data_IF_421729706925
#
_entry.id   IF_421729706925
#
_cell.length_a   1.000
_cell.length_b   1.000
_cell.length_c   1.000
_cell.angle_alpha   90.00
_cell.angle_beta   90.00
_cell.angle_gamma   90.00
#
_symmetry.space_group_name_H-M   'P 1'
#
loop_
_entity.id
_entity.type
_entity.pdbx_description
1 polymer ?
#
# COMPACT_ATOMS: atom_id res chain seq x y z
N UNK A 1 -8.18 5.17 31.85
CA UNK A 1 -8.01 6.62 31.74
C UNK A 1 -7.70 6.13 29.89
N UNK A 2 -8.55 6.45 28.92
CA UNK A 2 -8.17 6.25 27.53
C UNK A 2 -8.20 7.55 27.02
N UNK A 3 -7.08 8.73 26.83
CA UNK A 3 -7.29 9.66 26.19
C UNK A 3 -7.23 9.23 25.11
N UNK A 4 -8.56 10.37 24.30
CA UNK A 4 -8.99 10.32 22.85
C UNK A 4 -7.60 10.94 22.32
N UNK A 5 -7.04 9.97 21.57
CA UNK A 5 -6.21 11.01 20.73
C UNK A 5 -6.74 11.55 19.60
N UNK A 6 -6.40 12.42 19.05
CA UNK A 6 -7.40 13.13 18.31
C UNK A 6 -6.69 13.45 16.48
N UNK A 7 -7.11 12.32 15.78
CA UNK A 7 -6.49 12.29 14.59
C UNK A 7 -5.86 14.17 13.87
N UNK A 8 -7.01 14.90 14.25
CA UNK A 8 -6.70 16.17 13.99
C UNK A 8 -5.48 16.74 14.23
N UNK A 9 -4.73 16.50 15.73
CA UNK A 9 -3.59 17.69 15.95
C UNK A 9 -2.27 17.19 15.07
N UNK A 10 -2.34 15.69 14.91
CA UNK A 10 -1.41 14.66 14.48
C UNK A 10 -0.58 15.25 13.22
N UNK A 11 -1.35 15.86 12.29
CA UNK A 11 -0.94 15.97 10.71
C UNK A 11 -0.51 17.52 10.60
N UNK A 12 -0.27 18.18 11.66
CA UNK A 12 -0.24 19.87 11.52
C UNK A 12 1.22 20.34 11.50
N UNK A 13 2.18 19.38 11.91
CA UNK A 13 3.37 19.48 12.05
C UNK A 13 4.72 19.28 11.05
N UNK A 14 4.24 20.05 10.12
CA UNK A 14 5.70 20.77 9.10
C UNK A 14 5.71 21.29 7.98
N UNK A 15 6.43 23.16 7.75
CA UNK A 15 6.53 23.40 6.57
C UNK A 15 7.37 24.38 6.53
N UNK A 16 8.63 24.26 6.38
CA UNK A 16 9.66 25.44 6.18
C UNK A 16 10.32 25.25 4.65
N UNK A 17 10.68 26.17 3.69
CA UNK A 17 11.87 26.50 3.52
C UNK A 17 11.59 26.04 1.63
N UNK A 18 11.86 27.30 1.00
CA UNK A 18 11.65 26.71 -0.61
C UNK A 18 13.43 27.40 -0.94
N UNK A 19 13.92 27.25 -2.07
CA UNK A 19 14.33 27.97 -3.15
C UNK A 19 14.78 27.33 -4.26
N UNK A 20 14.71 28.02 -5.61
CA UNK A 20 15.02 27.64 -6.89
C UNK A 20 15.90 26.52 -7.62
N UNK A 21 15.97 26.10 -8.44
CA UNK A 21 16.35 24.81 -9.48
C UNK A 21 17.37 25.41 -10.39
N UNK A 22 18.27 24.64 -10.13
CA UNK A 22 19.56 24.23 -11.71
C UNK A 22 20.22 23.03 -11.24
N UNK A 23 20.66 22.40 -11.32
CA UNK A 23 22.27 21.42 -11.55
C UNK A 23 22.60 21.84 -12.79
N UNK A 24 24.00 22.41 -13.11
CA UNK A 24 24.95 22.14 -14.24
C UNK A 24 25.02 20.71 -14.41
N UNK A 25 25.12 20.06 -15.76
CA UNK A 25 25.25 18.42 -15.79
C UNK A 25 26.93 18.26 -15.48
N UNK A 26 27.51 18.11 -14.87
CA UNK A 26 28.80 17.21 -15.79
C UNK A 26 29.50 15.74 -14.77
N UNK A 27 29.83 14.56 -16.12
CA UNK A 27 31.07 13.88 -16.28
C UNK A 27 30.78 12.88 -14.90
N UNK A 28 30.27 11.65 -15.33
CA UNK A 28 30.13 10.33 -14.98
C UNK A 28 31.21 9.39 -15.94
N UNK A 29 32.20 9.35 -14.53
CA UNK A 29 33.45 8.29 -15.17
C UNK A 29 33.56 7.29 -15.36
N UNK A 30 33.99 6.76 -16.40
CA UNK A 30 33.79 5.24 -17.00
C UNK A 30 33.92 3.91 -15.78
N UNK A 31 33.16 3.12 -16.22
CA UNK A 31 33.16 1.51 -15.53
C UNK A 31 34.42 0.75 -15.60
N UNK A 32 35.43 0.59 -14.51
CA UNK A 32 36.88 -0.06 -14.29
C UNK A 32 36.31 -1.32 -15.19
N UNK A 33 36.50 -1.78 -16.14
CA UNK A 33 36.54 -3.16 -16.75
C UNK A 33 37.68 -3.94 -16.17
N UNK A 34 38.56 -3.82 -15.88
CA UNK A 34 39.30 -4.52 -15.43
C UNK A 34 38.72 -5.58 -14.02
N UNK A 35 38.07 -5.40 -13.14
CA UNK A 35 37.11 -5.99 -12.00
C UNK A 35 36.73 -7.52 -12.73
N UNK A 36 36.20 -7.23 -13.87
CA UNK A 36 35.79 -8.86 -14.35
C UNK A 36 36.92 -9.76 -14.76
N UNK A 37 38.08 -9.90 -14.75
CA UNK A 37 38.95 -10.65 -15.14
C UNK A 37 38.99 -11.71 -14.27
N UNK A 38 38.63 -11.90 -13.11
CA UNK A 38 38.81 -12.45 -11.65
C UNK A 38 38.41 -14.15 -11.83
N UNK A 39 37.19 -14.25 -12.66
CA UNK A 39 36.61 -15.44 -12.47
C UNK A 39 36.56 -16.60 -13.81
N UNK A 40 38.26 -16.82 -14.47
CA UNK A 40 38.17 -17.61 -15.41
C UNK A 40 39.14 -18.17 -14.75
N UNK A 41 39.55 -19.96 -14.85
CA UNK A 41 40.09 -20.57 -14.58
C UNK A 41 41.73 -19.95 -14.63
N UNK A 42 42.75 -20.03 -14.52
CA UNK A 42 43.85 -19.88 -14.25
C UNK A 42 44.40 -20.74 -15.11
N UNK A 43 45.05 -21.07 -16.46
CA UNK A 43 45.79 -22.24 -16.93
C UNK A 43 47.43 -22.28 -16.75
N UNK A 44 47.18 -23.40 -15.56
CA UNK A 44 48.64 -23.69 -15.14
C UNK A 44 49.19 -24.05 -16.28
N UNK A 45 50.49 -24.21 -16.36
CA UNK A 45 51.55 -24.39 -17.12
C UNK A 45 51.34 -26.01 -17.45
N UNK A 46 51.28 -26.68 -19.05
CA UNK A 46 51.08 -27.48 -19.03
C UNK A 46 52.42 -28.10 -19.73
N UNK A 47 53.21 -29.28 -18.96
CA UNK A 47 54.40 -29.93 -19.54
C UNK A 47 54.18 -30.99 -20.89
N UNK A 48 55.07 -30.60 -22.06
CA UNK A 48 55.87 -31.38 -23.11
C UNK A 48 54.27 -32.27 -23.51
N UNK A 49 53.57 -31.97 -24.36
CA UNK A 49 52.13 -32.20 -24.88
C UNK A 49 52.69 -34.02 -25.80
N UNK A 50 52.66 -35.12 -24.90
CA UNK A 50 52.09 -36.56 -25.73
C UNK A 50 51.05 -36.16 -26.78
N UNK A 51 51.31 -36.46 -28.12
CA UNK A 51 50.07 -36.38 -29.26
C UNK A 51 49.18 -37.24 -28.77
N UNK A 52 47.95 -37.02 -28.33
CA UNK A 52 46.53 -37.97 -27.82
C UNK A 52 46.76 -38.53 -29.41
N UNK A 53 46.79 -40.21 -29.04
CA UNK A 53 46.22 -41.22 -30.45
C UNK A 53 44.77 -40.98 -30.76
N UNK A 54 44.24 -41.57 -31.95
CA UNK A 54 43.47 -41.17 -33.07
C UNK A 54 42.14 -42.17 -32.15
N UNK A 55 42.40 -43.20 -31.39
CA UNK A 55 41.70 -43.74 -30.13
C UNK A 55 40.97 -42.52 -29.26
N UNK A 56 42.03 -42.35 -28.40
CA UNK A 56 41.40 -41.21 -27.76
C UNK A 56 41.20 -39.60 -27.74
N UNK A 57 40.98 -39.13 -29.28
CA UNK A 57 40.81 -37.88 -29.60
C UNK A 57 39.59 -38.21 -29.94
N UNK A 58 38.72 -39.63 -30.69
CA UNK A 58 37.32 -40.13 -30.82
C UNK A 58 36.63 -40.35 -29.38
N UNK A 59 37.43 -40.93 -28.82
CA UNK A 59 36.98 -41.17 -27.18
C UNK A 59 36.70 -39.45 -26.50
N UNK A 60 37.31 -38.70 -26.62
CA UNK A 60 37.53 -37.42 -26.04
C UNK A 60 36.25 -36.91 -26.90
N UNK A 61 35.50 -37.36 -28.28
CA UNK A 61 34.85 -36.13 -29.01
C UNK A 61 33.64 -36.52 -28.70
N UNK A 62 33.57 -38.02 -28.37
CA UNK A 62 32.20 -38.76 -27.80
C UNK A 62 32.08 -38.47 -26.54
N UNK A 63 32.45 -38.27 -25.87
CA UNK A 63 32.57 -37.51 -23.96
C UNK A 63 31.90 -36.42 -24.38
N UNK A 64 32.46 -35.24 -25.28
CA UNK A 64 32.04 -33.75 -25.40
C UNK A 64 30.54 -34.07 -26.23
N UNK A 65 30.55 -34.74 -27.08
CA UNK A 65 28.55 -34.89 -27.43
C UNK A 65 28.35 -35.92 -26.63
N UNK A 66 28.03 -36.47 -25.52
CA UNK A 66 27.54 -36.91 -24.79
C UNK A 66 27.30 -35.50 -23.20
N UNK A 67 28.30 -34.98 -22.83
CA UNK A 67 27.77 -33.69 -22.54
C UNK A 67 27.33 -32.74 -23.06
N UNK A 68 27.56 -32.34 -24.87
CA UNK A 68 26.18 -31.39 -25.32
C UNK A 68 25.04 -31.89 -25.28
N UNK A 69 25.05 -33.09 -25.10
CA UNK A 69 23.43 -33.99 -25.16
C UNK A 69 22.83 -33.67 -23.87
N UNK A 70 22.97 -34.29 -22.66
CA UNK A 70 22.96 -34.24 -21.26
C UNK A 70 22.60 -32.69 -21.10
N UNK A 71 23.87 -31.74 -21.46
CA UNK A 71 23.48 -30.43 -20.97
C UNK A 71 21.96 -29.46 -22.14
N UNK A 72 21.98 -30.17 -23.24
CA UNK A 72 20.91 -29.59 -23.99
C UNK A 72 19.74 -30.82 -23.56
N UNK A 73 19.74 -31.68 -23.09
CA UNK A 73 18.49 -31.92 -21.80
C UNK A 73 18.47 -31.71 -21.06
N UNK A 74 19.12 -31.29 -20.21
CA UNK A 74 19.27 -30.69 -18.85
C UNK A 74 18.39 -29.34 -19.17
N UNK A 75 18.81 -28.46 -19.88
CA UNK A 75 18.62 -27.26 -20.67
C UNK A 75 16.97 -27.24 -20.84
N UNK A 76 16.34 -28.67 -21.48
CA UNK A 76 15.12 -28.85 -21.96
C UNK A 76 14.04 -29.37 -20.62
N UNK A 77 14.78 -29.72 -19.71
CA UNK A 77 14.24 -30.61 -18.48
C UNK A 77 13.84 -28.69 -17.67
N UNK A 78 15.08 -27.98 -17.81
CA UNK A 78 14.93 -26.72 -17.01
C UNK A 78 13.83 -25.92 -17.48
N UNK A 79 13.50 -26.47 -19.20
CA UNK A 79 12.41 -25.53 -19.67
C UNK A 79 11.32 -25.68 -19.69
N UNK A 80 10.94 -27.31 -19.45
CA UNK A 80 9.69 -27.85 -19.14
C UNK A 80 9.45 -27.83 -17.74
N UNK A 81 10.13 -27.74 -16.83
CA UNK A 81 10.21 -27.43 -15.33
C UNK A 81 9.60 -26.01 -15.08
N UNK A 82 10.16 -25.07 -16.27
CA UNK A 82 9.51 -23.98 -16.52
C UNK A 82 7.88 -23.50 -16.65
N UNK A 83 6.87 -24.10 -16.20
CA UNK A 83 5.88 -23.34 -16.15
C UNK A 83 5.83 -21.77 -15.65
N UNK A 84 5.75 -21.20 -17.02
CA UNK A 84 6.15 -20.19 -17.00
C UNK A 84 5.75 -19.26 -15.56
N UNK A 85 6.24 -18.83 -15.32
CA UNK A 85 6.38 -17.45 -13.90
C UNK A 85 4.46 -17.00 -13.65
N UNK A 86 4.40 -16.45 -15.21
CA UNK A 86 2.91 -16.14 -15.50
C UNK A 86 2.06 -17.29 -15.32
N UNK A 87 2.08 -18.58 -15.52
CA UNK A 87 1.37 -19.67 -15.25
C UNK A 87 1.08 -19.43 -13.99
N UNK A 88 2.59 -19.59 -13.03
CA UNK A 88 2.38 -20.19 -11.52
C UNK A 88 1.64 -18.81 -10.51
N UNK A 89 1.85 -17.27 -11.28
CA UNK A 89 1.37 -16.46 -10.69
C UNK A 89 -0.48 -16.65 -11.21
N UNK A 90 -0.51 -16.92 -11.92
CA UNK A 90 -2.28 -17.58 -12.57
C UNK A 90 -2.35 -18.73 -12.21
N UNK A 91 -1.57 -18.88 -11.41
CA UNK A 91 -2.43 -20.36 -10.70
C UNK A 91 -2.72 -20.12 -9.12
N UNK A 92 -1.79 -18.84 -8.56
CA UNK A 92 -1.91 -18.46 -7.30
C UNK A 92 -2.82 -17.61 -7.20
N UNK A 93 -3.14 -16.67 -8.28
CA UNK A 93 -3.99 -15.77 -8.57
C UNK A 93 -5.49 -16.58 -8.71
N UNK A 94 -5.09 -17.54 -9.48
CA UNK A 94 -6.73 -18.13 -9.29
C UNK A 94 -7.27 -19.03 -7.93
N UNK A 95 -5.93 -19.83 -7.35
CA UNK A 95 -6.24 -20.37 -5.78
C UNK A 95 -6.64 -18.90 -4.70
N UNK A 96 -6.40 -17.87 -4.69
CA UNK A 96 -6.72 -16.74 -4.24
C UNK A 96 -8.06 -16.46 -4.70
N UNK A 97 -8.43 -16.16 -5.80
CA UNK A 97 -9.52 -15.96 -6.04
C UNK A 97 -10.76 -16.77 -5.96
N UNK A 98 -10.25 -18.65 -6.15
CA UNK A 98 -11.27 -19.47 -5.89
C UNK A 98 -11.68 -19.76 -4.10
N UNK A 99 -10.29 -19.03 -3.35
CA UNK A 99 -10.74 -19.00 -1.98
C UNK A 99 -11.68 -17.84 -1.55
N UNK A 100 -11.91 -16.56 -2.60
CA UNK A 100 -12.38 -15.42 -2.55
C UNK A 100 -13.63 -15.88 -3.42
N UNK A 101 -13.81 -16.19 -4.01
CA UNK A 101 -15.16 -16.68 -5.28
C UNK A 101 -16.09 -16.84 -4.70
N UNK A 102 -16.19 -17.54 -3.41
CA UNK A 102 -17.91 -17.49 -2.82
C UNK A 102 -17.97 -16.77 -2.27
N UNK A 103 -17.14 -15.44 -1.44
CA UNK A 103 -17.28 -14.15 -0.58
C UNK A 103 -17.75 -13.21 -2.28
N UNK A 104 -16.75 -13.17 -2.80
CA UNK A 104 -17.53 -12.06 -3.92
C UNK A 104 -18.97 -12.47 -4.62
N UNK A 105 -19.38 -13.49 -5.02
CA UNK A 105 -20.54 -13.83 -5.52
C UNK A 105 -21.29 -13.37 -4.93
N UNK A 106 -21.02 -13.93 -3.28
CA UNK A 106 -22.23 -13.48 -1.97
C UNK A 106 -22.68 -12.05 -2.24
N UNK A 107 -21.52 -10.87 -2.22
CA UNK A 107 -21.11 -9.56 -2.22
C UNK A 107 -22.05 -9.29 -3.29
N UNK A 108 -22.11 -10.08 -4.72
CA UNK A 108 -22.46 -9.88 -5.54
C UNK A 108 -24.04 -9.69 -5.56
N UNK A 109 -24.65 -10.74 -5.04
CA UNK A 109 -25.68 -11.22 -4.99
C UNK A 109 -26.28 -10.44 -4.10
N UNK A 110 -25.57 -9.57 -2.88
CA UNK A 110 -26.06 -8.89 -1.78
C UNK A 110 -27.32 -8.32 -2.27
N UNK A 111 -28.55 -7.83 -1.38
CA UNK A 111 -29.71 -7.55 -1.61
C UNK A 111 -29.73 -6.11 -0.31
N UNK A 112 -28.76 -6.29 0.20
CA UNK A 112 -29.09 -4.74 1.51
C UNK A 112 -27.86 -4.25 1.72
N UNK A 113 -27.77 -3.09 2.01
CA UNK A 113 -26.01 -2.52 2.06
C UNK A 113 -25.50 -2.42 2.51
N UNK A 114 -25.91 -3.68 4.27
CA UNK A 114 -24.67 -4.28 4.57
C UNK A 114 -24.22 -5.31 4.35
N UNK A 115 -24.78 -6.43 3.76
CA UNK A 115 -24.51 -7.30 2.60
C UNK A 115 -23.20 -7.07 1.90
N UNK A 116 -23.31 -5.55 1.09
CA UNK A 116 -22.53 -5.37 0.31
C UNK A 116 -21.41 -4.99 0.84
N UNK A 117 -21.12 -4.67 2.22
CA UNK A 117 -20.02 -4.25 2.88
C UNK A 117 -18.76 -5.46 2.80
N UNK A 118 -17.55 -5.29 2.59
CA UNK A 118 -17.03 -6.43 2.27
C UNK A 118 -16.56 -6.79 3.86
N UNK A 119 -16.88 -6.18 4.89
CA UNK A 119 -15.68 -7.18 6.09
C UNK A 119 -17.27 -7.85 6.82
N UNK A 120 -16.58 -8.75 7.82
CA UNK A 120 -17.52 -9.98 8.56
C UNK A 120 -17.61 -9.17 10.23
N UNK A 121 -16.68 -8.70 10.72
CA UNK A 121 -16.62 -8.12 11.56
C UNK A 121 -15.54 -7.52 11.98
N UNK A 122 -15.91 -6.31 13.15
CA UNK A 122 -14.47 -5.44 13.20
C UNK A 122 -14.58 -5.34 15.04
N UNK A 123 -13.52 -5.86 15.34
CA UNK A 123 -13.22 -5.83 16.77
C UNK A 123 -12.71 -4.63 17.62
N UNK A 124 -12.79 -4.29 18.67
CA UNK A 124 -12.39 -2.84 19.33
C UNK A 124 -11.10 -2.69 19.27
N UNK A 125 -10.17 -3.41 19.51
CA UNK A 125 -8.79 -3.43 19.01
C UNK A 125 -8.60 -3.13 17.58
N UNK A 126 -8.88 -3.21 16.65
CA UNK A 126 -8.63 -2.84 15.34
C UNK A 126 -8.85 -4.04 14.67
N UNK A 127 -8.31 -4.92 15.08
CA UNK A 127 -8.09 -6.24 14.09
C UNK A 127 -9.81 -6.61 13.44
N UNK A 128 -9.79 -6.70 12.05
CA UNK A 128 -10.79 -7.09 11.53
C UNK A 128 -11.12 -8.03 10.17
N UNK A 129 -12.02 -8.53 10.73
CA UNK A 129 -12.21 -10.21 10.14
C UNK A 129 -12.99 -10.29 8.43
N UNK A 130 -12.30 -9.89 7.53
CA UNK A 130 -12.63 -9.79 6.13
C UNK A 130 -13.62 -10.50 5.88
N UNK A 131 -13.23 -11.67 5.90
CA UNK A 131 -13.66 -13.29 5.47
C UNK A 131 -13.65 -14.23 6.34
N UNK A 132 -14.36 -14.86 6.59
CA UNK A 132 -13.95 -16.28 6.86
C UNK A 132 -12.64 -16.85 7.02
N UNK A 133 -11.98 -16.91 8.22
CA UNK A 133 -10.24 -17.28 8.20
C UNK A 133 -8.98 -16.29 7.92
N UNK A 134 -9.80 -14.90 7.71
CA UNK A 134 -9.10 -13.77 6.70
C UNK A 134 -8.94 -12.47 7.57
N UNK A 135 -7.86 -12.32 8.29
CA UNK A 135 -8.40 -11.23 9.20
C UNK A 135 -6.99 -10.10 9.07
N UNK A 136 -7.83 -9.05 9.07
CA UNK A 136 -6.66 -7.55 9.17
C UNK A 136 -6.82 -6.81 9.98
N UNK A 137 -5.32 -5.95 9.62
CA UNK A 137 -5.16 -4.46 10.59
C UNK A 137 -4.53 -3.41 9.39
N UNK A 138 -5.08 -2.07 10.43
CA UNK A 138 -4.12 -0.68 9.26
C UNK A 138 -3.58 -0.30 10.37
N UNK A 139 -2.52 0.39 9.55
CA UNK A 139 -1.81 1.09 9.98
C UNK A 139 -1.88 2.99 9.39
N UNK A 140 -2.58 3.75 10.09
CA UNK A 140 -2.14 5.34 9.79
C UNK A 140 -0.83 5.40 9.54
N UNK A 141 -0.42 6.21 8.48
CA UNK A 141 0.80 7.05 8.63
C UNK A 141 1.08 8.39 8.10
N UNK A 142 1.90 9.47 8.40
CA UNK A 142 2.15 10.41 7.65
C UNK A 142 2.80 10.63 6.61
N UNK A 143 2.30 11.50 5.90
CA UNK A 143 3.56 11.85 4.86
C UNK A 143 4.68 12.46 5.43
N UNK A 144 5.84 12.30 4.12
CA UNK A 144 7.10 12.89 4.30
C UNK A 144 7.54 13.17 2.84
N UNK A 145 8.53 14.41 3.65
CA UNK A 145 9.14 14.90 1.93
C UNK A 145 9.67 14.43 1.63
N UNK A 146 9.67 13.22 0.09
CA UNK A 146 10.33 12.95 -0.78
C UNK A 146 10.83 13.76 -1.82
N UNK A 147 10.22 14.34 -2.39
CA UNK A 147 11.15 15.29 -3.48
C UNK A 147 11.59 16.75 -2.93
N UNK A 148 11.83 17.10 -1.86
CA UNK A 148 12.51 18.10 -1.11
C UNK A 148 13.64 17.57 -0.82
N UNK A 149 13.92 16.13 -0.30
CA UNK A 149 15.10 16.40 0.20
C UNK A 149 16.09 15.46 -0.59
N UNK A 150 17.66 15.55 -0.43
CA UNK A 150 18.75 15.35 -1.34
C UNK A 150 18.27 13.88 -1.70
N UNK A 151 18.82 13.86 -2.87
CA UNK A 151 19.16 11.87 -3.35
C UNK A 151 19.64 10.98 -2.71
N UNK A 152 20.49 11.74 -1.65
CA UNK A 152 21.12 10.77 -0.27
C UNK A 152 19.84 9.96 0.12
N UNK A 153 19.01 11.14 0.65
CA UNK A 153 17.57 10.70 1.99
C UNK A 153 16.78 10.00 0.57
N UNK A 154 16.62 10.52 -0.51
CA UNK A 154 16.03 9.62 -1.21
C UNK A 154 16.04 8.37 -1.91
N UNK A 155 17.26 8.12 -2.05
CA UNK A 155 17.58 6.55 -1.80
C UNK A 155 17.08 5.42 -0.66
N UNK A 156 18.10 6.48 0.27
CA UNK A 156 17.51 5.94 2.19
C UNK A 156 16.11 5.31 2.29
N UNK A 157 14.96 6.45 1.82
CA UNK A 157 13.82 6.16 1.73
C UNK A 157 13.12 5.26 0.86
N UNK A 158 13.80 5.05 -0.66
CA UNK A 158 13.48 4.02 -1.78
C UNK A 158 13.75 3.18 -1.01
N UNK A 159 15.20 2.51 0.03
CA UNK A 159 15.62 1.45 0.31
C UNK A 159 14.54 0.71 1.49
N UNK A 160 14.08 1.81 2.49
CA UNK A 160 13.24 1.43 3.42
C UNK A 160 12.02 1.40 3.05
N UNK A 161 11.34 1.81 2.10
CA UNK A 161 10.26 1.31 1.06
C UNK A 161 10.07 0.08 0.63
N UNK A 162 11.32 -0.47 -0.15
CA UNK A 162 11.62 -1.59 -0.83
C UNK A 162 11.64 -2.50 0.68
N UNK A 163 12.45 -2.39 1.98
CA UNK A 163 12.73 -3.39 3.17
C UNK A 163 11.11 -3.23 3.33
N UNK A 164 9.94 -2.71 3.76
CA UNK A 164 8.86 -2.83 3.97
C UNK A 164 8.12 -3.78 3.40
N UNK A 165 8.17 -3.75 2.18
CA UNK A 165 8.17 -4.39 1.08
C UNK A 165 8.26 -6.02 1.27
N UNK A 166 9.58 -5.87 1.36
CA UNK A 166 10.11 -7.55 1.36
C UNK A 166 9.98 -8.02 2.67
N UNK A 167 9.07 -7.69 3.77
CA UNK A 167 9.15 -8.54 4.87
C UNK A 167 7.97 -8.90 4.82
N UNK A 168 6.97 -8.41 4.19
CA UNK A 168 5.82 -9.19 4.00
C UNK A 168 5.89 -10.88 3.14
N UNK A 169 5.46 -11.51 4.20
CA UNK A 169 5.24 -13.38 3.58
C UNK A 169 4.26 -13.62 2.11
N UNK A 170 4.36 -14.46 1.91
CA UNK A 170 3.47 -15.11 0.59
C UNK A 170 2.03 -15.47 1.00
N UNK A 171 1.62 -15.13 2.51
CA UNK A 171 0.40 -15.75 2.63
C UNK A 171 -0.64 -14.06 3.37
N UNK A 172 0.58 -13.16 2.84
CA UNK A 172 -0.03 -12.14 3.59
C UNK A 172 -0.42 -11.30 2.09
N UNK A 173 -1.62 -10.22 2.47
CA UNK A 173 -2.40 -9.33 1.66
C UNK A 173 -1.98 -8.28 1.91
N UNK A 174 -1.26 -7.45 1.16
CA UNK A 174 -1.06 -6.03 1.76
C UNK A 174 -1.38 -4.84 0.35
N UNK A 175 -2.04 -3.63 0.97
CA UNK A 175 -2.91 -2.59 0.34
C UNK A 175 -2.27 -1.32 1.19
N UNK A 176 -1.80 -0.92 0.23
CA UNK A 176 -1.89 0.60 0.81
C UNK A 176 -2.97 1.57 -0.32
N UNK A 177 -3.49 2.74 0.65
CA UNK A 177 -4.06 3.73 0.18
C UNK A 177 -4.21 4.87 0.62
N UNK A 178 -4.14 5.81 -0.07
CA UNK A 178 -4.23 7.34 0.01
C UNK A 178 -6.11 7.59 0.25
N UNK A 179 -6.64 8.10 1.19
CA UNK A 179 -7.67 8.75 1.18
C UNK A 179 -8.11 9.85 1.58
N UNK A 180 -8.44 10.82 0.57
CA UNK A 180 -9.02 12.22 0.20
C UNK A 180 -10.75 12.41 0.90
N UNK A 181 -10.42 13.12 2.26
CA UNK A 181 -11.47 12.79 2.56
C UNK A 181 -11.90 14.34 2.74
N UNK A 182 -13.36 14.90 2.17
CA UNK A 182 -14.05 15.69 2.15
C UNK A 182 -13.74 16.34 3.92
N UNK A 183 -13.69 17.81 4.03
CA UNK A 183 -14.05 18.45 5.44
C UNK A 183 -16.02 18.57 5.53
N UNK A 184 -15.82 18.47 6.99
CA UNK A 184 -17.23 18.63 6.91
C UNK A 184 -17.59 19.87 7.29
N UNK A 185 -18.73 20.24 6.61
CA UNK A 185 -19.28 22.07 6.79
C UNK A 185 -18.88 22.55 8.14
N UNK A 186 -19.22 21.65 8.94
CA UNK A 186 -18.61 22.27 10.52
C UNK A 186 -17.77 22.70 11.00
N UNK A 187 -16.50 21.61 9.98
CA UNK A 187 -15.19 21.96 10.30
C UNK A 187 -14.63 23.44 9.15
N UNK A 188 -15.34 23.35 8.30
CA UNK A 188 -15.22 24.54 7.18
C UNK A 188 -15.03 25.82 8.20
N UNK A 189 -13.79 26.77 8.00
CA UNK A 189 -13.60 27.84 8.97
C UNK A 189 -13.94 28.20 10.65
N UNK A 190 -13.77 27.08 10.70
CA UNK A 190 -13.75 26.76 12.46
C UNK A 190 -12.73 25.96 13.18
N UNK A 191 -11.46 25.70 11.86
CA UNK A 191 -10.73 24.92 12.24
C UNK A 191 -9.73 25.48 13.15
N UNK A 192 -8.94 24.88 14.38
CA UNK A 192 -7.93 25.35 15.18
C UNK A 192 -6.30 25.14 14.27
N UNK A 193 -5.42 25.78 13.58
CA UNK A 193 -4.76 25.56 13.45
C UNK A 193 -3.49 25.65 14.19
N UNK A 194 -3.81 27.07 14.82
CA UNK A 194 -2.49 27.36 15.93
C UNK A 194 -3.12 27.29 17.32
N UNK A 195 -2.90 27.05 18.33
CA UNK A 195 -3.25 27.34 20.33
C UNK A 195 -3.11 28.49 20.39
N UNK A 196 -3.40 29.42 20.17
CA UNK A 196 -3.18 30.90 21.15
C UNK A 196 -2.82 30.87 22.22
N UNK A 197 -3.50 29.60 23.23
CA UNK A 197 -2.84 29.71 24.55
C UNK A 197 -1.86 28.86 25.43
N UNK A 198 -1.36 28.55 24.35
CA UNK A 198 -0.29 27.77 24.27
C UNK A 198 0.56 28.63 24.12
N UNK A 199 0.80 29.56 23.15
CA UNK A 199 1.81 30.76 23.26
C UNK A 199 2.40 31.46 24.35
N UNK A 200 3.70 31.49 24.49
CA UNK A 200 4.30 32.69 25.03
C UNK A 200 4.30 33.74 25.67
N UNK A 201 3.74 34.48 24.27
CA UNK A 201 3.86 35.66 24.23
C UNK A 201 2.44 36.52 23.89
N UNK A 202 2.40 37.73 24.17
CA UNK A 202 1.03 38.37 23.40
C UNK A 202 0.99 38.44 21.76
N UNK A 203 2.09 39.30 21.34
CA UNK A 203 2.94 38.92 20.19
C UNK A 203 2.44 37.35 19.46
N UNK A 204 2.42 36.19 19.73
CA UNK A 204 2.53 35.17 19.45
C UNK A 204 1.20 34.37 19.19
N UNK A 205 0.56 35.39 20.39
CA UNK A 205 -0.96 35.13 20.73
C UNK A 205 -1.73 35.61 19.77
N UNK A 206 -1.49 37.00 19.28
CA UNK A 206 -2.04 37.30 18.10
C UNK A 206 -2.19 37.05 16.57
N UNK A 207 -0.46 36.93 16.89
CA UNK A 207 -0.52 36.11 15.27
C UNK A 207 -0.68 34.61 15.07
N UNK A 208 -0.61 33.69 16.32
CA UNK A 208 -1.57 32.51 16.50
C UNK A 208 -2.84 32.27 15.77
N UNK A 209 -4.03 33.65 16.50
CA UNK A 209 -5.33 34.30 15.78
C UNK A 209 -5.33 34.70 14.64
N UNK A 210 -4.16 35.70 14.79
CA UNK A 210 -4.47 35.84 12.93
C UNK A 210 -4.56 34.88 11.62
N UNK A 211 -3.55 34.02 11.68
CA UNK A 211 -3.28 33.04 11.41
C UNK A 211 -4.24 32.09 10.79
N UNK A 212 -4.99 31.74 12.41
CA UNK A 212 -6.33 30.76 12.43
C UNK A 212 -7.11 31.61 11.34
N UNK A 213 -7.89 33.15 11.69
CA UNK A 213 -8.67 33.71 10.90
C UNK A 213 -8.53 33.61 9.31
N UNK A 214 -7.29 33.93 8.78
CA UNK A 214 -7.18 33.91 7.49
C UNK A 214 -7.31 32.75 7.33
N UNK A 215 -6.42 31.45 7.73
CA UNK A 215 -6.15 30.32 7.14
C UNK A 215 -8.06 29.54 7.37
N UNK A 216 -8.73 30.33 7.81
CA UNK A 216 -10.13 29.69 7.64
C UNK A 216 -10.84 30.45 7.22
N UNK A 217 -11.00 31.62 7.04
CA UNK A 217 -11.11 32.81 5.53
C UNK A 217 -10.48 31.45 4.29
N UNK A 218 -9.73 30.98 4.18
CA UNK A 218 -8.79 30.40 2.95
C UNK A 218 -9.97 29.09 2.62
N UNK A 219 -10.06 28.41 3.87
CA UNK A 219 -10.68 27.23 3.75
C UNK A 219 -12.46 27.39 3.13
N UNK A 220 -13.10 28.44 3.54
CA UNK A 220 -14.10 28.93 3.21
C UNK A 220 -14.47 29.29 2.04
N UNK A 221 -13.55 30.22 1.39
CA UNK A 221 -13.13 30.00 -0.26
C UNK A 221 -12.68 28.78 -1.21
N UNK A 222 -13.07 27.48 -0.58
CA UNK A 222 -12.49 26.59 -0.79
C UNK A 222 -11.21 26.13 -1.08
N UNK A 223 -10.20 26.67 -1.27
CA UNK A 223 -8.79 26.30 -1.03
C UNK A 223 -8.79 24.94 -0.02
N UNK A 224 -8.36 23.96 -0.42
CA UNK A 224 -8.09 22.81 0.67
C UNK A 224 -9.08 22.33 1.63
N UNK A 225 -10.60 22.19 0.58
CA UNK A 225 -11.36 21.50 1.89
C UNK A 225 -11.40 19.70 1.90
N UNK A 226 -9.78 19.49 1.69
CA UNK A 226 -9.63 17.79 1.67
C UNK A 226 -8.94 17.57 2.91
N UNK A 227 -8.92 16.69 3.29
CA UNK A 227 -7.94 15.83 4.34
C UNK A 227 -7.73 14.72 4.02
N UNK A 228 -5.87 14.53 3.29
CA UNK A 228 -5.55 13.39 3.17
C UNK A 228 -5.15 12.53 3.81
N UNK A 229 -5.04 11.49 4.09
CA UNK A 229 -4.67 10.41 5.57
C UNK A 229 -4.17 9.04 4.35
N UNK A 230 -3.44 8.07 5.00
CA UNK A 230 -2.51 7.16 3.98
C UNK A 230 -2.30 5.83 5.11
N UNK A 231 -2.99 4.77 4.28
CA UNK A 231 -2.89 3.99 5.21
C UNK A 231 -2.26 2.43 4.76
N UNK A 232 -1.87 1.48 5.63
CA UNK A 232 -1.26 0.61 5.11
C UNK A 232 -2.04 -0.40 5.61
N UNK A 233 -2.89 -1.03 4.96
CA UNK A 233 -3.91 -2.44 5.61
C UNK A 233 -3.30 -3.68 5.13
N UNK A 234 -2.78 -5.03 6.51
CA UNK A 234 -2.31 -5.95 5.93
C UNK A 234 -3.08 -6.88 6.24
N UNK A 235 -3.18 -8.21 5.80
CA UNK A 235 -3.92 -9.33 6.44
C UNK A 235 -3.45 -10.27 6.51
N UNK A 236 -3.78 -11.11 7.31
CA UNK A 236 -3.05 -12.75 7.52
C UNK A 236 -4.50 -14.00 7.62
N UNK A 237 -3.70 -15.07 7.11
CA UNK A 237 -5.11 -16.35 7.16
C UNK A 237 -4.92 -16.83 8.69
N UNK A 238 -5.70 -17.18 9.25
CA UNK A 238 -5.50 -17.77 10.44
C UNK A 238 -6.92 -18.21 11.16
N UNK A 239 -7.28 -19.14 11.93
CA UNK A 239 -8.54 -20.34 12.39
C UNK A 239 -8.77 -19.00 13.59
N UNK A 240 -8.82 -18.26 14.13
CA UNK A 240 -9.22 -17.30 14.98
C UNK A 240 -8.38 -15.93 15.30
N UNK A 241 -9.41 -14.59 15.79
CA UNK A 241 -9.26 -13.51 15.88
C UNK A 241 -7.72 -13.61 16.89
N UNK A 242 -7.35 -14.18 17.92
CA UNK A 242 -6.36 -14.47 18.92
C UNK A 242 -4.92 -14.79 18.15
N UNK A 243 -5.12 -16.10 17.28
CA UNK A 243 -4.07 -16.57 16.30
C UNK A 243 -3.86 -15.65 15.17
N UNK A 244 -4.26 -14.75 15.16
CA UNK A 244 -4.47 -13.85 14.02
C UNK A 244 -3.43 -12.07 14.62
N UNK A 245 -4.03 -11.89 15.62
CA UNK A 245 -3.36 -10.77 16.50
C UNK A 245 -2.06 -10.71 16.40
N UNK A 246 -1.47 -12.42 17.07
CA UNK A 246 0.27 -12.39 17.06
C UNK A 246 0.78 -12.27 16.28
N UNK A 247 0.41 -12.99 14.77
CA UNK A 247 0.89 -12.77 13.47
C UNK A 247 0.97 -10.96 12.85
N UNK A 248 -0.09 -10.36 13.25
CA UNK A 248 -0.43 -9.16 12.65
C UNK A 248 0.32 -8.09 13.81
N UNK A 249 0.16 -8.00 14.81
CA UNK A 249 1.16 -7.19 15.96
C UNK A 249 2.89 -7.76 15.26
N UNK A 250 3.49 -8.60 15.01
CA UNK A 250 4.78 -8.96 14.25
C UNK A 250 5.17 -7.96 13.14
N UNK A 251 3.92 -7.72 12.11
CA UNK A 251 3.83 -7.31 11.02
C UNK A 251 3.65 -5.94 11.08
N UNK A 252 2.66 -5.39 12.21
CA UNK A 252 2.82 -3.76 13.14
C UNK A 252 4.02 -3.46 13.10
N UNK A 253 4.51 -4.05 14.39
CA UNK A 253 6.03 -3.49 14.96
C UNK A 253 6.76 -3.42 13.89
N UNK A 254 7.16 -4.41 13.48
CA UNK A 254 8.10 -4.27 12.32
C UNK A 254 8.33 -3.22 11.27
N UNK A 255 6.66 -2.67 10.48
CA UNK A 255 6.37 -1.70 9.77
C UNK A 255 6.08 -0.43 10.24
N UNK A 256 5.93 -0.20 11.63
CA UNK A 256 6.05 0.68 12.45
C UNK A 256 7.58 1.29 12.40
N UNK A 257 8.81 0.39 12.57
CA UNK A 257 9.89 0.38 13.11
C UNK A 257 10.26 1.25 11.34
N UNK A 258 10.14 0.55 10.20
CA UNK A 258 10.11 0.96 9.48
C UNK A 258 9.89 2.35 8.83
N UNK A 259 8.84 2.61 8.76
CA UNK A 259 7.69 4.11 8.86
C UNK A 259 8.55 5.07 9.63
N UNK A 260 8.90 4.50 10.90
CA UNK A 260 9.75 5.89 11.72
C UNK A 260 11.37 5.83 11.29
N UNK A 261 11.67 4.94 10.76
CA UNK A 261 13.19 5.17 9.96
C UNK A 261 13.01 6.02 8.53
N UNK A 262 12.07 6.30 7.84
CA UNK A 262 11.66 6.67 6.83
C UNK A 262 11.28 8.83 7.25
N UNK A 263 10.74 8.72 8.49
CA UNK A 263 10.40 10.04 9.05
C UNK A 263 9.11 10.56 9.42
N UNK A 264 8.64 9.02 8.94
CA UNK A 264 7.14 9.01 8.50
C UNK A 264 6.15 8.21 10.16
N UNK A 265 5.50 8.83 10.55
CA UNK A 265 4.96 8.43 12.06
C UNK A 265 3.78 7.44 11.50
N UNK A 266 4.11 5.80 12.40
CA UNK A 266 2.81 5.30 12.38
C UNK A 266 1.64 5.22 13.43
N UNK A 267 0.45 4.90 13.50
CA UNK A 267 -0.35 5.00 14.01
C UNK A 267 -1.33 3.48 13.88
N UNK A 268 -1.21 2.50 14.77
CA UNK A 268 -2.26 1.63 14.72
C UNK A 268 -3.41 2.18 15.02
N UNK A 269 -4.52 1.38 14.30
CA UNK A 269 -5.99 2.02 14.18
C UNK A 269 -6.57 0.83 14.72
N UNK A 270 -7.72 1.39 15.76
CA UNK A 270 -8.41 0.73 16.73
C UNK A 270 -9.85 0.76 15.85
N UNK A 271 -10.32 -0.18 16.25
CA UNK A 271 -12.29 -0.57 15.37
C UNK A 271 -12.96 1.11 14.93
N UNK A 272 -12.57 1.78 16.39
CA UNK A 272 -13.36 2.86 15.60
C UNK A 272 -13.21 3.66 14.94
N UNK A 273 -11.96 3.86 14.96
CA UNK A 273 -10.94 4.41 13.80
C UNK A 273 -10.90 4.04 12.61
N UNK A 274 -11.52 2.82 12.28
CA UNK A 274 -11.14 2.06 11.05
C UNK A 274 -12.53 2.11 10.68
N UNK A 275 -13.60 1.82 11.45
CA UNK A 275 -14.76 2.57 10.96
C UNK A 275 -14.90 3.63 10.45
N UNK A 276 -14.23 4.61 11.11
CA UNK A 276 -14.79 6.37 10.84
C UNK A 276 -14.03 5.89 9.59
N UNK A 277 -13.15 5.27 8.94
CA UNK A 277 -12.51 5.40 7.58
C UNK A 277 -13.32 4.62 6.75
N UNK A 278 -13.93 3.68 6.90
CA UNK A 278 -14.94 3.05 6.45
C UNK A 278 -16.09 3.91 5.57
N UNK A 279 -16.56 4.55 7.01
CA UNK A 279 -18.09 5.59 7.16
C UNK A 279 -17.53 6.76 6.15
N UNK A 280 -16.04 7.43 6.39
CA UNK A 280 -16.45 8.48 5.51
C UNK A 280 -15.94 8.17 3.74
N UNK A 281 -16.10 7.11 3.57
CA UNK A 281 -15.96 6.30 1.93
C UNK A 281 -17.54 6.58 1.62
N UNK A 282 -18.15 5.50 2.77
CA UNK A 282 -19.97 5.07 2.23
C UNK A 282 -20.51 6.28 2.47
N UNK A 283 -20.17 7.46 3.19
CA UNK A 283 -21.12 8.67 3.97
C UNK A 283 -20.56 9.96 3.55
N UNK A 284 -19.84 10.24 2.47
CA UNK A 284 -19.00 11.73 2.62
C UNK A 284 -19.96 12.41 2.94
N UNK A 285 -18.95 13.48 3.54
CA UNK A 285 -19.73 15.01 4.09
C UNK A 285 -20.83 14.44 5.73
N UNK A 286 -20.73 13.22 5.83
CA UNK A 286 -22.03 13.08 7.17
C UNK A 286 -20.54 13.31 8.11
N UNK A 287 -21.29 13.30 9.46
CA UNK A 287 -20.43 13.45 10.74
C UNK A 287 -20.67 11.50 10.86
N UNK A 288 -19.30 11.07 11.56
CA UNK A 288 -19.16 9.95 12.26
C UNK A 288 -19.23 9.98 13.32
N UNK A 289 -20.88 9.67 14.17
CA UNK A 289 -20.76 8.82 15.73
C UNK A 289 -21.22 7.37 15.60
N UNK A 290 -20.38 7.19 16.35
CA UNK A 290 -20.15 5.35 16.98
C UNK A 290 -19.47 5.07 18.12
N UNK A 291 -19.81 4.41 19.10
CA UNK A 291 -19.13 3.96 19.98
C UNK A 291 -19.47 2.78 20.49
N UNK A 292 -18.53 1.57 20.22
CA UNK A 292 -18.97 0.30 20.82
C UNK A 292 -19.67 -0.01 22.08
N UNK A 293 -19.34 1.10 22.84
CA UNK A 293 -20.34 0.25 24.57
C UNK A 293 -21.52 1.06 24.69
N UNK A 294 -22.49 2.13 23.64
CA UNK A 294 -23.15 2.22 23.45
C UNK A 294 -24.27 1.79 22.49
N UNK A 295 -23.39 1.56 21.21
CA UNK A 295 -23.95 1.08 20.05
C UNK A 295 -24.09 -0.26 19.68
N UNK A 296 -23.15 -0.82 20.42
CA UNK A 296 -23.10 -2.47 20.41
C UNK A 296 -23.38 -3.31 21.79
N UNK A 297 -24.02 -4.20 21.28
CA UNK A 297 -24.35 -4.86 22.84
C UNK A 297 -25.05 -6.16 22.77
N UNK A 298 -25.43 -7.18 23.54
CA UNK A 298 -25.69 -8.51 23.33
C UNK A 298 -26.84 -8.60 23.53
N UNK A 299 -27.70 -7.10 23.83
CA UNK A 299 -29.03 -7.20 23.92
C UNK A 299 -29.53 -5.85 22.57
N UNK A 300 -28.38 -5.61 21.86
CA UNK A 300 -29.49 -5.02 20.02
C UNK A 300 -28.34 -6.06 19.10
N UNK A 301 -29.51 -6.16 18.00
CA UNK A 301 -29.14 -6.81 16.97
C UNK A 301 -28.24 -5.74 16.41
N UNK A 302 -28.06 -5.14 15.98
CA UNK A 302 -27.08 -3.66 15.60
C UNK A 302 -25.84 -4.10 15.78
N UNK A 303 -25.32 -4.14 14.67
CA UNK A 303 -24.11 -4.43 14.26
C UNK A 303 -22.61 -3.36 13.86
N UNK A 304 -21.32 -3.31 13.53
CA UNK A 304 -20.54 -2.05 13.43
C UNK A 304 -21.30 -1.21 12.21
N UNK A 305 -21.58 -2.78 10.99
CA UNK A 305 -21.79 -2.63 9.75
C UNK A 305 -23.31 -1.17 10.14
N UNK A 306 -24.32 -1.61 10.55
CA UNK A 306 -25.07 -0.95 10.43
C UNK A 306 -25.30 0.30 10.62
N UNK A 307 -24.16 0.78 11.80
CA UNK A 307 -23.37 1.93 12.12
C UNK A 307 -22.98 3.20 10.73
N UNK A 308 -22.28 2.21 10.13
CA UNK A 308 -21.70 2.21 8.74
C UNK A 308 -22.35 2.68 7.62
N UNK A 309 -23.58 1.86 7.57
CA UNK A 309 -24.16 1.87 5.91
C UNK A 309 -24.42 2.91 5.75
N UNK A 310 -24.36 3.31 4.45
CA UNK A 310 -24.93 4.32 3.90
C UNK A 310 -26.91 3.93 4.01
N UNK A 311 -27.77 4.64 3.86
CA UNK A 311 -29.05 4.40 3.66
C UNK A 311 -29.49 3.43 2.19
N UNK A 312 -28.82 4.30 1.45
CA UNK A 312 -29.23 3.16 -0.38
C UNK A 312 -27.67 3.51 -1.11
N UNK A 313 -27.78 2.42 -2.16
CA UNK A 313 -26.42 2.95 -3.05
C UNK A 313 -27.12 2.65 -4.18
N UNK A 314 -27.49 3.60 -4.69
CA UNK A 314 -28.10 3.00 -6.31
C UNK A 314 -26.82 3.09 -7.22
N UNK A 315 -26.72 1.98 -7.76
CA UNK A 315 -25.94 1.85 -9.19
C UNK A 315 -26.21 2.01 -10.42
N UNK A 316 -27.78 2.34 -10.65
CA UNK A 316 -27.46 2.94 -11.88
C UNK A 316 -28.78 4.33 -11.45
N UNK A 317 -28.19 5.58 -10.76
CA UNK A 317 -29.02 6.53 -10.33
C UNK A 317 -29.61 7.50 -11.90
N UNK A 318 -28.61 6.99 -12.85
CA UNK A 318 -29.87 7.99 -14.30
C UNK A 318 -30.21 6.47 -15.33
N UNK A 319 -30.09 5.59 -14.79
CA UNK A 319 -30.88 4.77 -15.78
C UNK A 319 -30.70 4.20 -17.18
N UNK A 320 -29.31 4.97 -17.55
CA UNK A 320 -28.55 5.05 -18.85
C UNK A 320 -27.31 4.55 -18.68
N UNK A 321 -26.43 5.17 -17.76
CA UNK A 321 -24.75 4.40 -17.37
C UNK A 321 -24.67 3.54 -16.42
N UNK A 322 -23.81 2.56 -16.57
CA UNK A 322 -23.52 1.57 -15.88
C UNK A 322 -22.20 1.98 -14.38
N UNK A 323 -21.52 2.77 -15.25
CA UNK A 323 -20.09 3.37 -14.66
C UNK A 323 -20.06 4.26 -13.32
N UNK A 324 -21.28 4.66 -12.87
CA UNK A 324 -20.99 5.45 -11.65
C UNK A 324 -22.52 4.63 -10.87
N UNK A 325 -21.92 5.50 -9.44
CA UNK A 325 -23.33 4.84 -8.27
C UNK A 325 -23.66 6.31 -8.07
N UNK A 326 -24.49 6.51 -6.99
CA UNK A 326 -25.10 7.35 -5.81
C UNK A 326 -25.56 6.93 -4.74
N UNK A 327 -24.84 7.67 -3.91
CA UNK A 327 -25.59 7.57 -2.21
C UNK A 327 -26.71 8.49 -2.05
N UNK A 328 -26.97 7.60 -0.81
CA UNK A 328 -28.22 8.22 -0.08
C UNK A 328 -28.74 9.72 -0.02
N UNK A 329 -27.32 10.63 0.05
CA UNK A 329 -26.85 12.07 0.11
C UNK A 329 -26.38 12.77 -1.08
N UNK A 330 -26.71 12.20 -2.25
CA UNK A 330 -26.87 12.63 -3.76
C UNK A 330 -25.17 12.92 -4.15
N UNK A 331 -24.44 12.02 -3.45
CA UNK A 331 -22.93 11.74 -3.97
C UNK A 331 -22.81 11.06 -5.13
N UNK A 332 -22.61 11.13 -6.23
CA UNK A 332 -21.97 10.73 -7.14
C UNK A 332 -20.32 9.62 -6.55
N UNK A 333 -20.25 8.73 -7.08
CA UNK A 333 -19.08 7.98 -6.69
C UNK A 333 -19.00 7.27 -8.20
N UNK A 334 -17.58 7.15 -8.75
CA UNK A 334 -17.27 6.05 -9.52
C UNK A 334 -15.74 5.19 -9.73
N UNK A 335 -15.34 3.70 -9.86
CA UNK A 335 -14.29 2.83 -9.61
C UNK A 335 -13.78 2.76 -11.19
N UNK A 336 -12.09 3.69 -10.71
CA UNK A 336 -11.41 3.61 -12.27
C UNK A 336 -10.51 2.58 -11.85
N UNK A 337 -9.78 1.82 -12.70
CA UNK A 337 -9.19 0.67 -12.59
C UNK A 337 -7.95 0.95 -14.04
N UNK A 338 -7.09 1.14 -13.80
CA UNK A 338 -5.50 0.94 -14.29
C UNK A 338 -5.13 -0.12 -14.24
N UNK A 339 -5.26 -0.26 -15.84
CA UNK A 339 -5.07 -1.98 -16.17
C UNK A 339 -3.65 -2.10 -17.00
N UNK A 340 -3.02 -1.10 -17.17
CA UNK A 340 -1.82 -0.27 -17.96
C UNK A 340 -1.31 0.56 -17.67
N UNK A 341 0.24 0.89 -17.69
CA UNK A 341 0.78 1.49 -17.47
C UNK A 341 2.01 1.91 -18.55
N UNK A 342 2.20 3.20 -18.30
CA UNK A 342 3.17 3.70 -19.94
C UNK A 342 4.19 2.80 -19.46
N UNK A 343 5.39 2.60 -20.71
CA UNK A 343 6.82 2.02 -20.75
C UNK A 343 7.48 3.34 -19.34
N UNK A 344 7.27 4.61 -18.93
CA UNK A 344 8.05 4.89 -18.52
C UNK A 344 6.80 5.92 -17.33
N UNK A 345 6.74 5.28 -16.19
CA UNK A 345 5.94 5.82 -15.47
C UNK A 345 7.00 6.98 -14.10
N UNK A 346 6.69 8.31 -14.12
CA UNK A 346 7.44 8.92 -13.22
C UNK A 346 6.85 8.68 -12.03
N UNK A 347 8.08 8.79 -10.95
CA UNK A 347 7.66 9.10 -9.78
C UNK A 347 6.56 9.81 -8.60
N UNK A 348 6.37 10.79 -9.75
CA UNK A 348 5.07 11.64 -9.54
C UNK A 348 3.52 11.04 -9.79
N UNK A 349 3.72 10.17 -10.24
CA UNK A 349 2.62 9.84 -11.18
C UNK A 349 1.17 9.54 -10.13
N UNK A 350 1.40 8.81 -9.18
CA UNK A 350 0.57 8.93 -7.96
C UNK A 350 0.40 9.91 -7.17
N UNK A 351 1.30 10.77 -6.86
CA UNK A 351 1.08 12.10 -6.06
C UNK A 351 0.50 13.18 -7.25
N UNK A 352 0.67 13.19 -8.05
CA UNK A 352 -0.20 13.63 -8.78
C UNK A 352 -1.86 13.70 -9.39
N UNK A 353 -2.12 11.92 -9.09
CA UNK A 353 -3.59 11.98 -9.03
C UNK A 353 -3.72 12.31 -7.27
N UNK A 354 -3.13 12.27 -6.64
CA UNK A 354 -3.77 12.59 -5.14
C UNK A 354 -3.57 13.89 -4.66
N UNK A 355 -3.42 14.73 -5.46
CA UNK A 355 -3.10 15.83 -5.50
C UNK A 355 -4.02 16.61 -5.92
N UNK A 356 -4.98 15.86 -6.63
CA UNK A 356 -6.06 16.49 -7.01
C UNK A 356 -7.22 16.89 -5.83
N UNK A 357 -7.93 18.13 -5.88
CA UNK A 357 -8.68 18.42 -5.14
C UNK A 357 -10.14 18.18 -5.28
N UNK A 358 -10.05 16.74 -5.17
CA UNK A 358 -11.86 15.96 -5.34
C UNK A 358 -11.52 14.65 -4.13
N UNK A 359 -12.38 14.48 -3.56
CA UNK A 359 -13.18 13.31 -2.45
C UNK A 359 -12.37 12.07 -3.66
N UNK A 360 -11.54 11.26 -3.10
CA UNK A 360 -11.02 9.84 -3.84
C UNK A 360 -10.26 9.26 -2.90
N UNK A 361 -10.38 7.54 -3.11
CA UNK A 361 -9.58 6.59 -2.45
C UNK A 361 -8.48 6.47 -3.82
N UNK A 362 -7.52 6.49 -3.52
CA UNK A 362 -6.16 5.11 -4.34
C UNK A 362 -5.96 4.36 -3.71
N UNK A 363 -6.37 2.60 -4.08
CA UNK A 363 -5.72 2.08 -3.81
C UNK A 363 -4.85 1.29 -4.74
N UNK A 364 -3.49 0.59 -3.89
CA UNK A 364 -3.24 -0.40 -4.79
C UNK A 364 -2.43 -1.73 -3.78
N UNK A 365 -2.77 -2.62 -4.80
CA UNK A 365 -2.37 -4.01 -3.94
C UNK A 365 -1.38 -4.89 -4.43
N UNK A 366 -0.06 -5.24 -2.94
CA UNK A 366 0.93 -5.78 -3.34
C UNK A 366 0.72 -7.54 -2.78
N UNK A 367 0.88 -7.88 -3.79
CA UNK A 367 0.55 -9.04 -3.07
C UNK A 367 2.22 -10.19 -3.18
N UNK A 368 2.81 -10.29 -2.68
CA UNK A 368 4.29 -10.99 -1.58
C UNK A 368 4.18 -12.40 -2.50
N UNK A 369 5.74 -12.20 -3.11
CA UNK A 369 6.03 -13.65 -3.93
C UNK A 369 7.12 -14.20 -3.10
N UNK A 370 6.96 -15.66 -2.79
CA UNK A 370 8.15 -16.11 -2.23
C UNK A 370 9.44 -15.43 -3.16
N UNK A 371 10.62 -15.25 -1.95
CA UNK A 371 11.98 -15.01 -2.59
C UNK A 371 12.66 -15.63 -3.89
N UNK A 372 12.42 -17.32 -3.91
CA UNK A 372 13.24 -17.89 -4.54
C UNK A 372 12.05 -17.50 -6.23
N UNK A 373 10.70 -17.63 -5.96
CA UNK A 373 10.30 -17.06 -7.16
C UNK A 373 10.03 -15.99 -7.90
N UNK A 374 10.56 -14.50 -6.70
CA UNK A 374 10.63 -13.21 -7.26
C UNK A 374 11.93 -13.41 -7.89
N UNK A 375 13.04 -13.59 -7.51
CA UNK A 375 14.42 -13.65 -8.41
C UNK A 375 14.26 -14.12 -9.24
N UNK A 376 13.37 -15.71 -9.76
CA UNK A 376 13.56 -16.06 -10.83
C UNK A 376 12.59 -14.93 -12.34
N UNK A 377 11.65 -14.61 -11.52
CA UNK A 377 10.71 -13.80 -12.32
C UNK A 377 11.48 -12.50 -12.93
N UNK A 378 12.36 -12.19 -12.11
CA UNK A 378 13.26 -10.59 -12.63
C UNK A 378 14.35 -10.94 -13.57
N UNK A 379 14.82 -12.29 -13.27
CA UNK A 379 15.34 -12.43 -14.28
C UNK A 379 15.31 -13.09 -15.61
N UNK A 380 13.50 -12.93 -15.85
CA UNK A 380 12.75 -13.36 -16.77
C UNK A 380 12.22 -12.79 -17.60
N UNK A 381 12.14 -11.24 -17.01
CA UNK A 381 11.90 -10.30 -17.91
C UNK A 381 13.32 -9.55 -18.33
#
# INVERSE_FOLDING_TARGET
>A
MTANFDIDEFVHATGEGGIDPRPVYDDAGAIDVDALGQVAPRRGRTAHGRKLTRKEKKAAKRDIARREREAKDAEKTAKRSYKSIKSQLKDRDKELSDKTEGFRRKREAAKTVTDYIGYNRMYQDGICEVEEGLFSSSIAFDDTSYHSVRDEQQKAMFSALTRLYDQFGANTLVQMSVVNTPLLREEVGHRRFFNPNAQSTDAARHDAQLFNDILNDKVKEGVSNIRRNRYLTYSVSADTAEDAARQLSRIETESSRILNSMGSKPHLLNGTQRLRVIHSLLNPYKPFYFDYQRDISARSVQTTKDCIAPTQIDFKPDGVYNDCFQLDNGVYGQVLVMKKFGSELSDRALADIVDLPIPMEVTWYVQPMDKSKAINFVRSR
#
